data_IF_283011502776
#
_entry.id   IF_283011502776
#
_cell.length_a   1.000
_cell.length_b   1.000
_cell.length_c   1.000
_cell.angle_alpha   90.00
_cell.angle_beta   90.00
_cell.angle_gamma   90.00
#
_symmetry.space_group_name_H-M   'P 1'
#
loop_
_entity.id
_entity.type
_entity.pdbx_description
1 polymer ?
#
# COMPACT_ATOMS: atom_id res chain seq x y z
N UNK A 1 1.42 -1.18 7.13
CA UNK A 1 -0.18 -1.65 6.94
C UNK A 1 -0.40 -2.48 6.13
N UNK A 2 -0.71 -2.77 4.65
CA UNK A 2 -0.92 -3.66 3.63
C UNK A 2 -0.41 -5.03 4.26
N UNK A 3 0.78 -5.61 4.21
CA UNK A 3 1.30 -6.59 4.61
C UNK A 3 0.94 -7.24 6.22
N UNK A 4 0.75 -6.41 7.05
CA UNK A 4 -0.06 -6.69 8.36
C UNK A 4 -1.42 -7.21 8.39
N UNK A 5 -2.09 -6.94 7.47
CA UNK A 5 -3.75 -6.59 7.11
C UNK A 5 -3.54 -8.56 6.12
N UNK A 6 -2.48 -8.29 5.64
CA UNK A 6 -2.98 -9.78 4.51
C UNK A 6 -2.17 -10.70 5.72
N UNK A 7 -1.39 -10.81 6.08
CA UNK A 7 -1.05 -11.82 7.21
C UNK A 7 -2.11 -12.33 7.67
N UNK A 8 -3.05 -11.00 8.78
CA UNK A 8 -4.56 -11.45 9.30
C UNK A 8 -5.23 -11.80 8.03
N UNK A 9 -5.41 -11.72 7.39
CA UNK A 9 -6.46 -12.21 6.43
C UNK A 9 -6.19 -14.05 6.18
N UNK A 10 -4.75 -13.92 5.38
CA UNK A 10 -3.78 -15.39 4.91
C UNK A 10 -4.40 -16.54 6.21
N UNK A 11 -3.81 -15.92 7.84
CA UNK A 11 -3.87 -16.59 9.09
C UNK A 11 -5.45 -17.23 9.41
N UNK A 12 -6.36 -16.82 8.65
CA UNK A 12 -7.90 -16.54 8.82
C UNK A 12 -8.46 -17.47 7.90
N UNK A 13 -7.81 -17.56 6.07
CA UNK A 13 -8.55 -18.11 5.34
C UNK A 13 -7.93 -19.14 5.10
N UNK A 14 -6.84 -19.75 5.52
CA UNK A 14 -5.45 -20.69 5.08
C UNK A 14 -5.18 -21.47 6.00
N UNK A 15 -4.51 -22.41 5.91
CA UNK A 15 -3.91 -23.10 6.54
C UNK A 15 -2.00 -22.67 6.71
N UNK A 16 -1.63 -22.32 5.61
CA UNK A 16 -0.52 -21.73 5.03
C UNK A 16 0.88 -21.51 6.28
N UNK A 17 1.88 -21.74 5.37
CA UNK A 17 2.88 -21.17 6.39
C UNK A 17 3.75 -19.67 5.79
N UNK A 18 3.70 -18.84 7.13
CA UNK A 18 3.89 -17.29 6.54
C UNK A 18 5.30 -17.06 7.27
N UNK A 19 6.03 -16.44 6.32
CA UNK A 19 7.07 -15.83 6.41
C UNK A 19 7.27 -14.68 6.05
N UNK A 20 7.14 -13.38 7.05
CA UNK A 20 6.62 -11.73 7.00
C UNK A 20 8.58 -11.44 7.37
N UNK A 21 8.84 -11.04 6.19
CA UNK A 21 10.28 -10.13 5.85
C UNK A 21 9.78 -8.54 6.54
N UNK A 22 10.77 -8.01 7.50
CA UNK A 22 10.68 -6.74 8.17
C UNK A 22 12.52 -6.27 8.26
N UNK A 23 12.68 -4.98 8.05
CA UNK A 23 13.77 -4.79 8.75
C UNK A 23 14.32 -4.59 9.80
N UNK A 24 15.20 -4.66 10.14
CA UNK A 24 15.85 -4.62 11.54
C UNK A 24 15.26 -3.59 12.34
N UNK A 25 15.05 -2.14 11.96
CA UNK A 25 15.20 -1.14 12.77
C UNK A 25 13.51 -0.51 11.94
N UNK A 26 12.87 -1.63 11.43
CA UNK A 26 11.58 -1.06 11.24
C UNK A 26 10.14 -0.85 12.39
N UNK A 27 9.66 0.14 12.64
CA UNK A 27 8.83 0.07 13.84
C UNK A 27 7.92 -1.13 13.19
N UNK A 28 7.95 -1.72 14.71
CA UNK A 28 6.70 -2.76 14.53
C UNK A 28 5.07 -2.89 15.59
N UNK A 29 5.01 -1.73 15.38
CA UNK A 29 3.46 -1.35 15.65
C UNK A 29 1.70 -1.73 15.07
N UNK A 30 2.46 -1.70 13.51
CA UNK A 30 1.41 -2.90 12.56
C UNK A 30 1.55 -3.77 12.86
N UNK A 31 2.50 -4.53 13.83
CA UNK A 31 2.41 -5.96 13.19
C UNK A 31 2.77 -6.37 14.78
N UNK A 32 2.59 -5.93 15.84
CA UNK A 32 2.53 -6.24 17.06
C UNK A 32 1.24 -7.10 17.85
N UNK A 33 0.19 -7.03 17.53
CA UNK A 33 -0.19 -8.20 17.32
C UNK A 33 -0.10 -9.73 17.04
N UNK A 34 0.85 -9.80 16.33
CA UNK A 34 1.50 -10.78 15.93
C UNK A 34 2.36 -11.46 16.06
N UNK A 35 3.07 -10.68 17.44
CA UNK A 35 4.35 -10.69 17.76
C UNK A 35 4.55 -12.42 18.45
N UNK A 36 3.34 -12.03 19.25
CA UNK A 36 3.29 -13.59 20.41
C UNK A 36 2.78 -14.58 19.50
N UNK A 37 1.91 -14.56 18.59
CA UNK A 37 1.58 -15.63 17.68
C UNK A 37 2.81 -16.07 17.16
N UNK A 38 4.07 -15.31 16.32
CA UNK A 38 4.91 -15.31 15.78
C UNK A 38 6.28 -16.48 16.93
N UNK A 39 6.03 -15.68 17.93
CA UNK A 39 6.97 -16.36 18.81
C UNK A 39 7.28 -17.77 19.14
N UNK A 40 5.76 -18.68 18.99
CA UNK A 40 5.11 -19.80 19.41
C UNK A 40 6.16 -20.84 19.12
N UNK A 41 6.15 -22.17 19.69
CA UNK A 41 7.79 -23.50 18.70
C UNK A 41 6.76 -23.45 18.03
N UNK A 42 5.26 -23.70 17.64
CA UNK A 42 4.69 -24.40 16.61
C UNK A 42 4.02 -23.27 15.82
N UNK A 43 4.16 -22.22 15.67
CA UNK A 43 3.73 -21.19 14.64
C UNK A 43 3.90 -21.42 13.17
N UNK A 44 2.71 -21.12 12.51
CA UNK A 44 2.65 -20.76 11.07
C UNK A 44 2.95 -19.65 10.51
N UNK A 45 3.51 -18.75 11.73
CA UNK A 45 3.91 -17.32 11.06
C UNK A 45 5.14 -17.19 12.12
N UNK A 46 6.23 -16.77 10.82
CA UNK A 46 7.74 -16.19 11.37
C UNK A 46 8.01 -14.67 10.60
N UNK A 47 8.84 -14.38 11.30
CA UNK A 47 9.51 -13.07 11.28
C UNK A 47 11.17 -13.18 10.32
N UNK A 48 10.86 -12.85 9.30
CA UNK A 48 12.51 -12.65 9.01
C UNK A 48 13.06 -11.37 8.78
N UNK A 49 14.43 -10.98 9.10
CA UNK A 49 14.62 -9.43 9.22
C UNK A 49 15.90 -9.67 7.59
N UNK A 50 15.83 -9.05 7.29
CA UNK A 50 16.17 -8.41 5.69
C UNK A 50 15.84 -6.71 5.10
N UNK A 51 16.63 -6.48 4.04
CA UNK A 51 16.71 -5.47 3.13
C UNK A 51 16.87 -5.48 2.01
N UNK A 52 15.68 -4.59 1.44
CA UNK A 52 16.00 -4.99 -0.47
C UNK A 52 17.12 -4.76 -1.29
N UNK A 53 18.27 -3.89 -0.03
CA UNK A 53 19.07 -2.85 -0.32
C UNK A 53 20.25 -4.35 -0.80
N UNK A 54 20.11 -5.08 0.27
CA UNK A 54 20.91 -5.96 0.65
C UNK A 54 20.51 -7.22 0.24
N UNK A 55 21.50 -7.28 -0.84
CA UNK A 55 21.41 -8.70 -1.63
C UNK A 55 21.44 -10.17 -0.47
N UNK A 56 22.49 -10.05 -0.01
CA UNK A 56 22.59 -11.21 1.05
C UNK A 56 21.59 -11.77 2.38
N UNK A 57 20.77 -10.56 2.64
CA UNK A 57 19.94 -11.35 3.48
C UNK A 57 18.53 -11.78 2.92
N UNK A 58 18.27 -10.98 1.76
CA UNK A 58 17.17 -11.61 0.24
C UNK A 58 17.75 -13.16 0.17
N UNK A 59 18.60 -13.48 -0.10
CA UNK A 59 19.00 -14.59 -0.21
C UNK A 59 18.71 -15.69 0.44
N UNK A 60 19.14 -15.30 1.90
CA UNK A 60 19.03 -16.25 3.57
C UNK A 60 17.49 -16.23 3.51
N UNK A 61 16.57 -15.11 2.48
CA UNK A 61 14.86 -15.08 3.28
C UNK A 61 14.49 -16.50 2.69
N UNK A 62 14.66 -16.45 1.11
CA UNK A 62 13.99 -17.18 -0.26
C UNK A 62 15.05 -18.62 0.09
N UNK A 63 15.90 -18.55 0.51
CA UNK A 63 16.26 -20.51 0.77
C UNK A 63 15.97 -20.52 2.37
N UNK A 64 15.65 -20.29 3.57
CA UNK A 64 14.45 -20.10 4.42
C UNK A 64 13.40 -20.65 3.88
N UNK A 65 12.54 -19.46 3.38
CA UNK A 65 10.90 -19.34 3.18
C UNK A 65 10.49 -20.38 1.92
N UNK A 66 11.44 -20.71 1.17
CA UNK A 66 11.38 -21.57 0.31
C UNK A 66 9.91 -21.73 -0.56
N UNK A 67 9.25 -20.38 -0.88
CA UNK A 67 7.77 -20.05 -1.32
C UNK A 67 7.21 -20.38 -2.37
N UNK A 68 6.00 -20.87 -1.88
CA UNK A 68 4.93 -21.11 -3.15
C UNK A 68 4.33 -19.75 -3.77
N UNK A 69 4.12 -18.70 -2.99
CA UNK A 69 3.54 -17.16 -3.08
C UNK A 69 4.69 -16.02 -2.28
N UNK A 70 4.56 -15.67 -3.34
CA UNK A 70 5.63 -14.11 -2.94
C UNK A 70 4.52 -13.00 -2.97
N UNK A 71 4.62 -12.38 -2.25
CA UNK A 71 3.70 -11.16 -2.25
C UNK A 71 4.86 -9.84 -1.88
N UNK A 72 4.83 -9.31 -2.92
CA UNK A 72 5.87 -8.12 -2.96
C UNK A 72 5.60 -6.68 -2.38
N UNK A 73 5.47 -6.69 -1.40
CA UNK A 73 4.77 -5.46 -0.81
C UNK A 73 5.84 -4.42 -0.13
N UNK A 74 7.36 -4.79 0.02
CA UNK A 74 8.17 -3.44 0.20
C UNK A 74 8.75 -2.61 -0.38
N UNK A 75 8.24 -1.49 -0.04
CA UNK A 75 8.50 -0.24 -0.62
C UNK A 75 9.24 1.04 -0.36
N UNK A 76 9.98 2.24 -0.19
CA UNK A 76 9.66 3.22 -0.21
C UNK A 76 8.14 3.69 -0.81
N UNK A 77 7.35 4.14 -0.33
CA UNK A 77 6.15 4.10 -0.72
C UNK A 77 5.25 5.46 -0.40
N UNK A 78 5.65 6.50 0.01
CA UNK A 78 5.37 8.19 0.46
C UNK A 78 5.94 8.96 -0.68
N UNK A 79 4.84 9.31 -1.89
CA UNK A 79 5.73 10.05 -3.10
C UNK A 79 5.98 11.75 -2.20
N UNK A 80 5.62 12.43 -1.39
CA UNK A 80 6.31 13.27 -0.50
C UNK A 80 8.07 13.08 -0.46
N UNK A 81 7.98 12.05 -0.12
CA UNK A 81 9.87 11.94 0.62
C UNK A 81 10.48 11.68 -0.46
N UNK A 82 9.75 11.17 -1.62
CA UNK A 82 10.74 10.62 -2.86
C UNK A 82 11.30 11.54 -3.50
N UNK A 83 10.52 12.75 -3.35
CA UNK A 83 11.10 14.49 -3.87
C UNK A 83 12.18 14.95 -3.48
N UNK A 84 12.76 14.57 -2.24
CA UNK A 84 13.99 14.84 -0.95
C UNK A 84 14.67 13.90 -1.00
N UNK A 85 14.37 12.04 -1.20
CA UNK A 85 15.00 10.80 -1.16
C UNK A 85 14.78 10.15 -2.31
N UNK A 86 15.04 10.86 -3.33
CA UNK A 86 15.08 10.16 -4.83
C UNK A 86 15.52 8.83 -5.27
N UNK A 87 16.74 9.03 -4.95
CA UNK A 87 17.93 8.05 -5.32
C UNK A 87 17.66 6.69 -3.89
N UNK A 88 17.47 7.22 -2.91
CA UNK A 88 16.72 6.28 -1.90
C UNK A 88 15.84 5.32 -2.21
N UNK A 89 14.90 6.13 -2.86
CA UNK A 89 13.43 5.73 -3.08
C UNK A 89 13.80 4.60 -4.67
N UNK A 90 14.56 5.20 -5.47
CA UNK A 90 15.12 4.22 -6.60
C UNK A 90 15.67 2.97 -6.31
N UNK A 91 16.66 3.04 -5.50
CA UNK A 91 17.40 1.96 -4.98
C UNK A 91 16.91 0.95 -4.11
N UNK A 92 15.67 1.59 -3.14
CA UNK A 92 14.83 0.77 -2.58
C UNK A 92 13.96 -0.01 -3.59
N UNK A 93 13.15 1.00 -4.38
CA UNK A 93 11.78 0.00 -4.77
C UNK A 93 12.11 -0.66 -6.70
N UNK A 94 13.20 0.03 -7.52
CA UNK A 94 13.51 -0.79 -8.50
C UNK A 94 14.79 -2.26 -8.33
N UNK A 95 16.10 -1.41 -7.72
CA UNK A 95 17.03 -2.55 -7.36
C UNK A 95 16.55 -3.40 -6.15
N UNK A 96 15.95 -2.94 -5.22
CA UNK A 96 15.23 -4.03 -4.46
C UNK A 96 14.30 -5.02 -4.96
N UNK A 97 13.07 -5.01 -6.18
CA UNK A 97 12.71 -5.67 -6.56
C UNK A 97 13.66 -6.35 -7.73
N UNK A 98 14.51 -5.99 -7.85
CA UNK A 98 15.36 -6.39 -9.33
C UNK A 98 16.15 -7.94 -8.00
N UNK A 99 16.56 -7.29 -7.17
CA UNK A 99 16.99 -8.21 -6.49
C UNK A 99 16.24 -9.55 -5.88
N UNK A 100 15.19 -9.07 -5.04
CA UNK A 100 14.10 -10.40 -4.53
C UNK A 100 14.07 -11.24 -6.15
N UNK A 101 13.76 -10.61 -7.39
CA UNK A 101 13.71 -11.62 -8.42
C UNK A 101 14.65 -12.51 -9.18
N UNK A 102 15.57 -11.72 -9.11
CA UNK A 102 17.10 -12.24 -9.33
C UNK A 102 17.50 -13.31 -8.11
N UNK A 103 17.39 -13.41 -7.00
CA UNK A 103 17.61 -14.32 -5.63
C UNK A 103 16.28 -15.42 -6.36
N UNK A 104 14.98 -15.22 -6.32
CA UNK A 104 14.20 -16.28 -6.62
C UNK A 104 14.97 -17.20 -7.78
N UNK A 105 15.22 -16.73 -8.86
CA UNK A 105 15.65 -16.82 -10.39
C UNK A 105 16.93 -17.61 -10.12
N UNK A 106 17.80 -17.55 -9.29
CA UNK A 106 18.97 -18.05 -8.86
C UNK A 106 19.36 -19.04 -8.19
N UNK A 107 17.89 -19.36 -7.36
CA UNK A 107 18.06 -20.58 -6.50
C UNK A 107 16.82 -21.52 -7.06
N UNK A 108 16.11 -21.34 -8.55
CA UNK A 108 15.55 -22.23 -8.89
C UNK A 108 14.41 -22.48 -8.99
N UNK A 109 13.84 -21.55 -8.10
CA UNK A 109 12.63 -21.14 -7.80
C UNK A 109 11.18 -20.75 -8.24
N UNK A 110 10.08 -21.26 -8.51
CA UNK A 110 8.90 -21.21 -9.28
C UNK A 110 7.74 -20.74 -8.41
N UNK A 111 7.67 -19.96 -7.17
CA UNK A 111 6.81 -19.44 -6.84
C UNK A 111 5.64 -18.26 -7.75
N UNK A 112 4.44 -18.78 -7.76
CA UNK A 112 3.90 -17.41 -7.74
C UNK A 112 3.94 -15.71 -7.14
N UNK A 113 4.17 -14.63 -8.02
CA UNK A 113 4.92 -13.70 -7.42
C UNK A 113 3.93 -12.47 -7.74
N UNK A 114 3.38 -11.81 -6.86
CA UNK A 114 2.82 -10.42 -6.77
C UNK A 114 3.59 -9.60 -7.21
N UNK A 115 3.71 -8.42 -7.63
CA UNK A 115 4.60 -7.37 -7.60
C UNK A 115 3.31 -5.95 -7.40
N UNK A 116 3.40 -5.55 -6.23
CA UNK A 116 2.96 -4.43 -6.47
C UNK A 116 3.96 -2.92 -6.70
N UNK A 117 2.89 -2.80 -7.97
CA UNK A 117 2.94 -1.60 -8.79
C UNK A 117 1.91 -0.39 -8.07
N UNK A 118 1.42 0.43 -8.79
CA UNK A 118 1.05 1.89 -8.16
C UNK A 118 0.03 2.53 -9.22
N UNK A 119 -0.90 3.02 -9.05
CA UNK A 119 -1.81 4.20 -10.41
C UNK A 119 -0.72 5.43 -10.43
N UNK A 120 -0.09 5.78 -9.44
CA UNK A 120 0.90 6.80 -9.68
C UNK A 120 1.70 6.57 -10.93
N UNK A 121 1.79 5.39 -11.93
CA UNK A 121 2.46 5.16 -12.76
C UNK A 121 1.95 5.93 -13.68
N UNK A 122 0.52 6.13 -13.99
CA UNK A 122 -0.35 7.01 -14.44
C UNK A 122 -0.46 8.55 -14.75
N UNK A 123 0.44 9.29 -13.60
CA UNK A 123 0.72 10.49 -13.22
C UNK A 123 -0.76 11.55 -13.47
N UNK A 124 -0.02 12.23 -14.32
CA UNK A 124 -1.46 13.21 -15.02
C UNK A 124 -2.27 12.42 -16.27
N UNK A 125 -3.15 12.64 -16.04
CA UNK A 125 -4.05 11.61 -17.23
C UNK A 125 -4.95 12.83 -17.70
N UNK A 126 -5.57 13.08 -18.85
CA UNK A 126 -6.55 13.82 -19.09
C UNK A 126 -7.88 13.37 -18.95
N UNK A 127 -9.32 14.06 -18.97
CA UNK A 127 -10.03 13.74 -18.33
C UNK A 127 -10.95 12.45 -19.49
N UNK A 128 -10.58 12.48 -20.27
CA UNK A 128 -10.80 11.52 -22.00
C UNK A 128 -10.12 10.17 -21.34
N UNK A 129 -9.30 10.07 -20.69
CA UNK A 129 -9.07 8.73 -20.13
C UNK A 129 -9.37 8.48 -18.95
N UNK A 130 -10.49 8.65 -18.54
CA UNK A 130 -10.55 8.08 -16.60
C UNK A 130 -12.05 7.80 -17.52
N UNK A 131 -12.80 6.49 -17.04
CA UNK A 131 -11.90 5.18 -15.73
C UNK A 131 -10.44 4.80 -16.63
N UNK A 132 -9.26 5.11 -15.84
CA UNK A 132 -7.92 5.11 -15.85
C UNK A 132 -7.75 2.93 -16.02
N UNK A 133 -7.94 2.39 -17.41
CA UNK A 133 -7.37 1.11 -17.90
C UNK A 133 -5.82 0.57 -17.69
N UNK A 134 -5.36 -0.09 -17.99
CA UNK A 134 -3.93 -0.91 -17.78
C UNK A 134 -3.39 -0.50 -19.07
N UNK A 135 -4.03 -0.13 -20.14
CA UNK A 135 -3.46 0.44 -21.45
C UNK A 135 -3.19 1.46 -21.59
N UNK A 136 -2.87 2.31 -20.96
CA UNK A 136 -3.08 4.13 -20.30
C UNK A 136 -1.54 4.14 -20.37
N UNK A 137 -0.69 4.98 -21.11
CA UNK A 137 0.72 5.43 -20.79
C UNK A 137 1.04 5.72 -19.58
N UNK A 138 2.30 5.40 -19.05
CA UNK A 138 2.76 5.64 -17.96
C UNK A 138 3.10 7.29 -18.38
N UNK A 139 3.02 8.03 -17.21
CA UNK A 139 3.31 9.36 -17.15
C UNK A 139 3.60 9.79 -15.35
N UNK A 140 4.71 9.27 -15.21
CA UNK A 140 4.74 9.43 -13.98
C UNK A 140 4.95 10.98 -13.06
N UNK A 141 4.59 11.39 -11.89
CA UNK A 141 5.04 12.74 -11.39
C UNK A 141 5.62 13.12 -10.52
N UNK A 142 6.14 11.73 -10.12
CA UNK A 142 7.39 11.98 -9.03
C UNK A 142 8.55 11.04 -8.75
N UNK A 143 9.39 11.36 -8.24
CA UNK A 143 10.64 10.35 -8.19
C UNK A 143 9.95 8.61 -7.63
N UNK A 144 8.92 8.53 -6.96
CA UNK A 144 8.11 7.48 -6.16
C UNK A 144 7.61 6.74 -7.64
N UNK A 145 6.42 7.69 -8.52
CA UNK A 145 6.35 7.60 -9.60
C UNK A 145 6.87 6.54 -10.50
N UNK A 146 8.25 7.36 -10.86
CA UNK A 146 8.84 6.55 -11.69
C UNK A 146 9.84 5.14 -11.21
N UNK A 147 9.95 5.27 -10.13
CA UNK A 147 10.19 3.84 -9.35
C UNK A 147 9.18 2.51 -9.58
N UNK A 148 7.92 3.07 -9.79
CA UNK A 148 6.85 1.96 -9.46
C UNK A 148 6.79 1.39 -11.02
N UNK A 149 7.39 2.45 -12.10
CA UNK A 149 7.21 2.35 -13.35
C UNK A 149 8.36 1.71 -13.53
N UNK A 150 9.40 1.73 -12.72
CA UNK A 150 10.62 0.85 -12.74
C UNK A 150 10.33 -0.95 -12.11
N UNK A 151 9.68 -1.05 -10.97
CA UNK A 151 8.96 -2.55 -10.79
C UNK A 151 8.14 -2.70 -11.52
N UNK A 152 7.33 -2.26 -12.27
CA UNK A 152 6.52 -2.65 -13.46
C UNK A 152 7.35 -3.34 -14.47
N UNK A 153 8.64 -2.64 -14.81
CA UNK A 153 9.22 -3.21 -16.02
C UNK A 153 9.84 -4.34 -15.52
N UNK A 154 10.10 -4.26 -14.65
CA UNK A 154 11.14 -5.33 -14.12
C UNK A 154 10.76 -6.77 -13.71
N UNK A 155 9.12 -6.46 -13.44
CA UNK A 155 8.59 -7.79 -13.24
C UNK A 155 7.87 -8.02 -14.64
N UNK A 156 7.68 -7.58 -15.58
CA UNK A 156 7.72 -7.72 -16.75
C UNK A 156 9.20 -8.88 -17.42
N UNK A 157 10.09 -7.66 -17.27
CA UNK A 157 11.43 -8.37 -17.66
C UNK A 157 11.55 -9.85 -17.31
N UNK A 158 11.58 -9.71 -15.71
CA UNK A 158 11.79 -11.34 -15.66
C UNK A 158 10.47 -12.35 -15.46
N UNK A 159 9.13 -11.95 -16.34
CA UNK A 159 8.17 -12.56 -16.72
C UNK A 159 9.23 -13.39 -18.00
N UNK A 160 9.01 -12.44 -19.13
CA UNK A 160 9.50 -12.88 -20.39
C UNK A 160 11.57 -13.05 -20.67
N UNK A 161 11.70 -12.72 -19.70
CA UNK A 161 13.30 -13.69 -20.28
C UNK A 161 13.50 -15.01 -19.11
N UNK A 162 12.71 -14.85 -18.14
CA UNK A 162 13.02 -15.85 -17.34
C UNK A 162 11.94 -17.02 -17.33
N UNK A 163 10.63 -16.60 -17.35
CA UNK A 163 9.42 -17.41 -17.40
C UNK A 163 8.99 -17.36 -15.41
N UNK A 164 9.24 -16.39 -14.63
CA UNK A 164 8.78 -16.32 -13.21
C UNK A 164 7.87 -16.39 -13.92
N UNK A 165 6.65 -16.82 -12.81
CA UNK A 165 5.09 -16.54 -12.61
C UNK A 165 4.77 -15.13 -11.99
N UNK A 166 4.73 -14.07 -13.07
CA UNK A 166 4.54 -12.57 -12.14
C UNK A 166 3.67 -12.21 -12.30
N UNK A 167 2.67 -11.60 -11.34
CA UNK A 167 1.58 -11.05 -11.87
C UNK A 167 2.02 -9.35 -11.13
N UNK A 168 1.16 -8.61 -11.96
CA UNK A 168 1.65 -6.89 -11.79
C UNK A 168 0.11 -6.14 -11.07
N UNK A 169 0.58 -5.23 -9.88
CA UNK A 169 -0.92 -4.81 -9.53
C UNK A 169 -0.71 -3.45 -9.57
N UNK A 170 -1.53 -2.06 -10.58
CA UNK A 170 -1.86 -0.97 -10.21
C UNK A 170 -2.25 -0.23 -9.30
N UNK A 171 -1.96 -0.53 -7.95
CA UNK A 171 -3.02 -0.24 -6.93
C UNK A 171 -3.43 0.78 -6.86
N UNK A 172 -4.67 1.48 -7.23
CA UNK A 172 -4.84 2.51 -6.74
C UNK A 172 -5.27 3.11 -5.23
N UNK A 173 -5.97 4.06 -4.83
CA UNK A 173 -5.65 4.52 -3.34
C UNK A 173 -6.36 3.80 -2.17
N UNK A 174 -6.03 3.18 -1.18
CA UNK A 174 -6.49 2.42 -0.01
C UNK A 174 -5.76 2.64 0.85
N UNK A 175 -6.98 2.85 2.00
CA UNK A 175 -6.46 2.87 2.98
C UNK A 175 -7.48 2.54 4.10
N UNK A 176 -7.59 2.40 5.55
CA UNK A 176 -8.09 2.06 6.91
C UNK A 176 -7.31 1.98 8.03
N UNK A 177 -7.16 0.94 8.90
CA UNK A 177 -6.39 1.03 10.20
C UNK A 177 -5.29 0.65 9.67
N UNK A 178 -4.66 1.12 10.74
CA UNK A 178 -2.69 1.17 10.68
C UNK A 178 -2.25 1.65 9.68
N UNK A 179 -2.90 2.55 8.92
CA UNK A 179 -2.12 4.03 7.63
C UNK A 179 -1.20 4.54 8.41
N UNK A 180 -0.12 4.51 7.71
CA UNK A 180 0.93 5.65 8.53
C UNK A 180 0.24 7.11 8.11
N UNK A 181 0.62 8.10 9.33
CA UNK A 181 0.20 9.40 10.03
C UNK A 181 0.55 10.29 8.48
N UNK A 182 1.49 10.00 7.53
CA UNK A 182 2.27 10.75 6.49
C UNK A 182 1.53 11.01 5.43
N UNK A 183 -0.01 9.95 5.17
CA UNK A 183 -0.99 10.10 4.35
C UNK A 183 -1.90 11.12 4.79
N UNK A 184 -3.08 11.74 3.61
CA UNK A 184 -4.02 12.64 3.95
C UNK A 184 -4.88 11.89 4.86
N UNK A 185 -5.24 10.91 4.47
CA UNK A 185 -6.38 10.05 5.21
C UNK A 185 -6.06 9.68 6.70
N UNK A 186 -5.00 9.77 6.82
CA UNK A 186 -4.54 9.50 7.96
C UNK A 186 -4.04 10.30 9.06
N UNK A 187 -3.15 11.53 8.08
CA UNK A 187 -2.84 12.41 8.38
C UNK A 187 -3.99 13.27 9.35
N UNK A 188 -5.24 13.37 8.76
CA UNK A 188 -6.38 13.86 9.03
C UNK A 188 -6.92 13.20 10.12
N UNK A 189 -7.40 12.08 9.86
CA UNK A 189 -7.54 11.17 11.33
C UNK A 189 -7.01 11.63 12.62
N UNK A 190 -5.52 11.08 12.67
CA UNK A 190 -4.87 11.67 13.35
C UNK A 190 -5.15 12.95 14.42
N UNK A 191 -4.94 13.91 13.52
CA UNK A 191 -5.68 15.27 13.99
C UNK A 191 -6.88 15.62 14.73
N UNK A 192 -7.89 15.06 13.95
CA UNK A 192 -9.19 14.88 14.62
C UNK A 192 -9.03 14.11 15.89
N UNK A 193 -8.02 12.82 15.83
CA UNK A 193 -8.63 12.50 17.43
C UNK A 193 -7.32 13.21 18.53
N UNK A 194 -6.36 13.94 18.15
CA UNK A 194 -5.64 14.50 18.80
C UNK A 194 -6.32 15.98 19.43
N UNK A 195 -7.33 16.44 18.77
CA UNK A 195 -8.13 17.31 18.90
C UNK A 195 -9.23 16.87 19.59
N UNK A 196 -9.65 15.99 19.41
CA UNK A 196 -10.94 15.25 20.21
C UNK A 196 -10.23 14.95 21.64
N UNK A 197 -9.16 14.85 21.88
CA UNK A 197 -8.34 14.44 23.28
C UNK A 197 -7.78 15.75 23.83
N UNK A 198 -8.04 16.75 23.38
CA UNK A 198 -7.57 17.85 23.56
C UNK A 198 -5.72 18.53 23.86
N UNK A 199 -5.25 17.40 23.03
CA UNK A 199 -3.45 17.80 22.77
C UNK A 199 -3.10 18.77 21.70
N UNK A 200 -3.91 19.37 20.87
CA UNK A 200 -3.67 20.06 20.34
C UNK A 200 -5.01 21.25 19.26
N UNK A 201 -5.06 22.42 19.57
CA UNK A 201 -5.83 23.26 18.75
C UNK A 201 -6.61 22.53 18.15
N UNK A 202 -8.14 22.84 18.06
CA UNK A 202 -8.78 22.59 16.68
C UNK A 202 -8.91 23.48 15.12
N UNK A 203 -7.40 22.77 15.11
CA UNK A 203 -7.03 23.17 13.63
C UNK A 203 -6.30 22.10 12.78
N UNK A 204 -7.13 21.89 11.65
CA UNK A 204 -6.18 20.41 10.83
C UNK A 204 -5.42 21.38 9.99
N UNK A 205 -4.33 21.15 9.73
CA UNK A 205 -3.17 21.22 8.73
C UNK A 205 -3.56 20.45 7.54
N UNK A 206 -3.69 20.98 6.02
CA UNK A 206 -4.12 20.09 5.23
C UNK A 206 -3.30 20.71 3.83
N UNK A 207 -2.92 19.87 3.04
CA UNK A 207 -2.27 20.29 1.76
C UNK A 207 -3.02 20.41 0.58
N UNK A 208 -3.58 19.57 -0.65
CA UNK A 208 -4.36 19.71 -1.87
C UNK A 208 -5.55 19.58 -1.20
N UNK A 209 -6.60 20.06 -1.76
CA UNK A 209 -7.87 19.56 -1.17
C UNK A 209 -8.84 18.81 -2.67
N UNK A 210 -8.46 19.53 -3.51
CA UNK A 210 -8.59 19.04 -4.81
C UNK A 210 -8.78 17.96 -5.66
N UNK A 211 -7.93 17.53 -5.22
CA UNK A 211 -7.36 15.50 -6.12
C UNK A 211 -8.72 14.97 -5.89
N UNK A 212 -9.14 14.20 -7.22
CA UNK A 212 -10.04 13.06 -7.17
C UNK A 212 -9.52 11.91 -6.58
N UNK A 213 -9.68 10.88 -5.79
CA UNK A 213 -9.25 9.83 -5.46
C UNK A 213 -10.36 8.98 -5.17
N UNK A 214 -10.32 7.53 -6.29
CA UNK A 214 -10.86 6.33 -5.63
C UNK A 214 -10.45 5.69 -4.31
N UNK A 215 -11.47 5.16 -3.60
CA UNK A 215 -10.76 4.24 -2.06
C UNK A 215 -11.57 3.73 -2.06
N UNK A 216 -10.33 2.58 -1.93
CA UNK A 216 -10.39 0.85 -1.61
C UNK A 216 -9.92 0.94 0.02
N UNK A 217 -10.66 0.02 0.66
CA UNK A 217 -10.54 -0.16 1.71
C UNK A 217 -9.18 -1.34 1.86
N UNK A 218 -8.35 -1.65 2.76
CA UNK A 218 -7.13 -2.24 2.67
C UNK A 218 -7.56 -3.69 2.90
N UNK A 219 -8.60 -3.87 3.69
CA UNK A 219 -9.37 -4.85 3.72
C UNK A 219 -9.64 -5.74 2.55
N UNK A 220 -10.36 -5.20 1.57
CA UNK A 220 -10.77 -5.30 0.10
C UNK A 220 -9.14 -5.57 -0.52
N UNK A 221 -8.33 -4.50 -0.93
CA UNK A 221 -7.12 -4.78 -1.50
C UNK A 221 -6.30 -5.86 -0.99
N UNK A 222 -5.98 -6.30 0.12
CA UNK A 222 -5.60 -7.71 0.80
C UNK A 222 -5.92 -8.78 0.38
N UNK A 223 -7.60 -8.49 -0.19
CA UNK A 223 -8.21 -10.21 -0.46
C UNK A 223 -8.44 -9.49 -1.85
N UNK A 224 -7.83 -8.83 -2.64
CA UNK A 224 -7.39 -8.97 -4.00
C UNK A 224 -6.44 -9.81 -4.07
N UNK A 225 -5.15 -9.15 -3.23
CA UNK A 225 -4.06 -9.88 -3.41
C UNK A 225 -3.70 -11.08 -3.05
N UNK A 226 -4.68 -11.71 -2.81
CA UNK A 226 -4.78 -13.10 -1.90
C UNK A 226 -5.64 -13.32 -3.33
N UNK A 227 -6.62 -13.44 -4.12
CA UNK A 227 -7.15 -13.73 -4.97
C UNK A 227 -6.40 -13.66 -6.42
N UNK A 228 -5.02 -12.85 -6.43
CA UNK A 228 -4.57 -12.55 -7.65
C UNK A 228 -3.61 -13.99 -7.58
N UNK A 229 -3.41 -14.37 -6.86
CA UNK A 229 -1.84 -15.47 -7.08
C UNK A 229 -2.97 -16.75 -6.41
N UNK A 230 -4.00 -17.06 -6.26
CA UNK A 230 -4.76 -18.57 -5.68
C UNK A 230 -5.78 -18.89 -7.06
N UNK A 231 -5.80 -17.66 -8.03
CA UNK A 231 -6.85 -18.07 -9.02
C UNK A 231 -6.13 -18.08 -9.91
N UNK A 232 -6.69 -19.31 -10.90
CA UNK A 232 -6.39 -19.71 -12.24
C UNK A 232 -5.53 -18.25 -13.22
N UNK A 233 -5.30 -17.83 -13.37
CA UNK A 233 -4.47 -16.33 -13.80
C UNK A 233 -3.61 -16.38 -15.02
N UNK A 234 -2.74 -15.89 -15.58
CA UNK A 234 -2.24 -16.14 -16.86
C UNK A 234 -0.69 -15.50 -16.31
N UNK A 235 0.11 -15.66 -15.96
CA UNK A 235 1.44 -14.95 -15.57
C UNK A 235 1.87 -13.74 -17.09
N UNK A 236 2.48 -12.59 -16.34
CA UNK A 236 2.64 -11.74 -16.79
C UNK A 236 1.14 -10.54 -17.14
N UNK A 237 0.44 -10.46 -16.51
CA UNK A 237 -0.42 -10.03 -16.59
C UNK A 237 -0.45 -8.43 -15.28
N UNK A 238 -0.89 -7.34 -16.11
CA UNK A 238 -1.16 -6.14 -15.11
C UNK A 238 -2.32 -6.06 -14.80
N UNK A 239 -3.25 -5.83 -13.62
CA UNK A 239 -4.14 -5.32 -13.11
C UNK A 239 -4.37 -3.85 -11.81
N UNK A 240 -5.77 -3.33 -12.69
CA UNK A 240 -5.81 -2.03 -11.60
C UNK A 240 -6.62 -2.95 -11.01
N UNK A 241 -6.11 -2.34 -10.09
CA UNK A 241 -6.72 -2.79 -8.27
C UNK A 241 -7.54 -1.12 -7.57
N UNK A 242 -8.69 -0.96 -7.41
CA UNK A 242 -8.97 0.32 -6.97
C UNK A 242 -10.45 -0.13 -6.14
N UNK A 243 -10.85 1.25 -5.51
CA UNK A 243 -12.21 1.45 -4.82
C UNK A 243 -13.56 1.01 -5.77
N UNK A 244 -14.31 1.96 -5.21
CA UNK A 244 -15.58 2.52 -5.92
C UNK A 244 -16.56 3.66 -5.50
N UNK A 245 -15.71 4.24 -4.72
CA UNK A 245 -16.39 5.72 -3.97
C UNK A 245 -14.96 6.25 -4.33
N UNK A 246 -15.41 7.79 -5.07
CA UNK A 246 -14.71 8.63 -5.80
C UNK A 246 -15.10 9.59 -5.11
N UNK A 247 -14.47 10.29 -4.46
CA UNK A 247 -14.53 11.81 -3.91
C UNK A 247 -13.15 12.62 -3.97
N UNK A 248 -13.21 14.04 -3.38
CA UNK A 248 -11.86 15.03 -3.37
C UNK A 248 -11.33 14.67 -1.93
N UNK A 249 -10.06 14.81 -2.08
CA UNK A 249 -9.76 15.03 -0.49
C UNK A 249 -10.16 15.81 0.49
N UNK A 250 -11.08 17.08 -0.32
CA UNK A 250 -11.66 18.18 0.72
C UNK A 250 -13.12 17.16 0.88
N UNK A 251 -13.52 16.32 0.54
CA UNK A 251 -15.14 15.92 0.51
C UNK A 251 -14.72 14.96 1.56
N UNK A 252 -13.70 13.94 1.42
CA UNK A 252 -13.51 12.75 3.07
C UNK A 252 -12.80 13.79 4.04
N UNK A 253 -11.97 14.56 3.73
CA UNK A 253 -11.72 15.50 4.77
C UNK A 253 -13.02 15.97 5.66
N UNK A 254 -14.24 16.43 5.36
CA UNK A 254 -15.05 16.87 5.35
C UNK A 254 -16.23 15.42 6.73
N UNK A 255 -16.23 14.62 5.59
CA UNK A 255 -16.77 13.61 5.97
C UNK A 255 -15.99 13.19 7.62
N UNK A 256 -14.62 12.87 7.86
CA UNK A 256 -13.98 12.82 8.86
C UNK A 256 -14.70 13.60 9.60
N UNK A 257 -14.63 15.05 9.35
CA UNK A 257 -15.10 16.32 10.59
C UNK A 257 -16.68 16.09 10.77
N UNK A 258 -17.25 15.36 10.16
CA UNK A 258 -18.86 15.62 10.44
C UNK A 258 -18.98 14.03 11.52
N UNK A 259 -18.05 13.14 11.43
CA UNK A 259 -17.71 11.93 12.46
C UNK A 259 -17.50 12.48 13.85
N UNK A 260 -16.78 13.30 13.97
CA UNK A 260 -15.77 14.02 15.22
C UNK A 260 -17.03 14.21 15.91
N UNK A 261 -16.06 14.31 17.50
CA UNK A 261 -17.02 14.76 18.55
C UNK A 261 -16.86 16.02 18.76
N UNK A 262 -15.69 17.02 18.27
CA UNK A 262 -15.84 18.34 18.20
C UNK A 262 -16.15 18.73 16.91
N UNK A 263 -17.34 20.13 17.25
CA UNK A 263 -17.99 20.27 16.35
C UNK A 263 -17.01 21.47 15.13
N UNK A 264 -16.32 22.41 15.79
CA UNK A 264 -15.82 23.80 15.13
C UNK A 264 -14.09 23.30 15.44
N UNK A 265 -13.63 22.72 14.05
CA UNK A 265 -12.80 22.68 13.33
C UNK A 265 -12.44 23.55 12.39
N UNK A 266 -11.28 24.21 12.22
CA UNK A 266 -10.69 24.87 11.35
C UNK A 266 -9.40 24.57 10.27
N UNK A 267 -9.54 24.92 9.04
CA UNK A 267 -8.73 24.14 8.15
C UNK A 267 -7.80 25.29 7.96
N UNK A 268 -6.55 24.40 8.23
CA UNK A 268 -5.47 25.52 7.39
C UNK A 268 -4.56 25.01 6.45
N UNK A 269 -4.11 25.50 5.56
CA UNK A 269 -3.39 24.82 4.21
C UNK A 269 -1.68 25.72 5.02
N UNK A 270 -1.50 24.23 4.76
CA UNK A 270 0.01 24.32 5.01
C UNK A 270 0.78 23.61 3.74
N UNK A 271 1.95 25.24 3.47
CA UNK A 271 2.76 25.36 1.84
C UNK A 271 3.48 23.58 2.04
N UNK A 272 3.83 23.60 3.23
CA UNK A 272 4.71 22.35 3.44
C UNK A 272 4.07 21.00 2.41
N UNK A 273 3.17 20.89 2.60
CA UNK A 273 2.25 19.56 2.42
C UNK A 273 1.88 19.46 0.62
N UNK A 274 2.15 20.64 0.23
CA UNK A 274 2.17 20.64 -1.52
C UNK A 274 3.12 20.16 -2.03
N UNK A 275 2.32 19.62 -3.23
CA UNK A 275 3.75 18.67 -4.08
C UNK A 275 3.94 19.61 -5.43
N UNK A 276 5.10 19.77 -5.51
CA UNK A 276 5.33 20.24 -6.66
C UNK A 276 4.55 19.98 -7.96
N UNK A 277 3.93 18.55 -8.13
CA UNK A 277 3.00 17.86 -9.23
C UNK A 277 2.08 17.14 -8.39
N UNK A 278 1.29 16.97 -8.87
CA UNK A 278 0.24 16.06 -8.09
C UNK A 278 -0.85 14.96 -9.28
N UNK A 279 -1.05 14.01 -8.97
CA UNK A 279 -1.58 13.37 -9.83
C UNK A 279 -3.38 13.34 -9.54
N UNK A 280 -3.82 14.13 -10.34
CA UNK A 280 -5.15 14.84 -9.58
C UNK A 280 -6.49 13.75 -10.26
N UNK A 281 -6.49 12.83 -11.04
CA UNK A 281 -7.42 12.01 -11.37
C UNK A 281 -6.95 10.89 -11.32
N UNK A 282 -7.82 9.94 -10.27
CA UNK A 282 -7.00 8.68 -9.69
C UNK A 282 -8.24 8.45 -9.49
N UNK A 283 -8.90 7.90 -10.76
CA UNK A 283 -10.18 6.98 -11.30
C UNK A 283 -9.69 5.36 -12.14
N UNK A 284 -9.91 4.52 -11.41
CA UNK A 284 -9.71 3.83 -11.67
C UNK A 284 -10.64 2.92 -12.98
N UNK A 285 -10.23 2.21 -14.09
CA UNK A 285 -11.20 1.17 -14.63
C UNK A 285 -10.83 -0.67 -13.95
N UNK A 286 -11.44 -0.98 -13.23
CA UNK A 286 -10.72 -2.55 -12.16
C UNK A 286 -11.72 -3.52 -13.14
N UNK A 287 -12.52 -3.80 -14.18
CA UNK A 287 -12.81 -4.35 -14.99
C UNK A 287 -12.42 -5.51 -15.35
N UNK A 288 -11.09 -5.73 -16.12
CA UNK A 288 -10.15 -6.54 -15.79
C UNK A 288 -10.19 -7.68 -14.91
N UNK A 289 -9.23 -7.12 -14.06
CA UNK A 289 -9.21 -7.57 -12.44
C UNK A 289 -10.69 -8.70 -12.15
N UNK A 290 -11.73 -7.73 -11.91
CA UNK A 290 -13.12 -8.06 -11.81
C UNK A 290 -13.99 -9.48 -12.27
N UNK A 291 -13.61 -8.93 -13.91
CA UNK A 291 -13.84 -10.14 -14.98
C UNK A 291 -13.39 -11.53 -14.38
N UNK A 292 -11.99 -11.37 -14.48
CA UNK A 292 -11.13 -12.58 -14.42
C UNK A 292 -11.13 -13.50 -12.95
N UNK A 293 -11.73 -12.53 -11.75
CA UNK A 293 -11.38 -13.28 -10.42
C UNK A 293 -12.61 -13.46 -9.58
N UNK A 294 -13.58 -12.32 -9.54
CA UNK A 294 -14.91 -12.41 -9.40
C UNK A 294 -14.61 -11.26 -8.21
N UNK A 295 -13.50 -10.62 -8.08
CA UNK A 295 -13.53 -10.08 -7.36
C UNK A 295 -14.06 -8.06 -7.39
N UNK A 296 -14.83 -7.97 -6.29
CA UNK A 296 -15.15 -6.46 -6.11
C UNK A 296 -15.16 -5.81 -5.26
N UNK A 297 -15.03 -4.41 -4.47
CA UNK A 297 -14.59 -3.79 -2.86
C UNK A 297 -16.12 -4.35 -2.71
N UNK A 298 -16.20 -4.46 -1.33
CA UNK A 298 -17.14 -4.41 -0.53
C UNK A 298 -17.35 -3.88 0.50
N UNK A 299 -16.25 -2.84 1.36
CA UNK A 299 -16.19 -2.67 2.68
C UNK A 299 -16.48 -0.81 1.93
N UNK A 300 -17.69 -0.78 2.50
CA UNK A 300 -17.82 0.83 2.03
C UNK A 300 -17.05 2.50 3.04
N UNK A 301 -16.93 3.30 1.66
CA UNK A 301 -15.66 3.82 2.38
C UNK A 301 -16.36 4.38 3.47
N UNK A 302 -17.67 4.81 3.93
CA UNK A 302 -17.93 4.98 5.48
C UNK A 302 -17.58 4.43 6.51
N UNK A 303 -17.44 3.38 6.15
CA UNK A 303 -17.32 2.60 7.48
C UNK A 303 -15.44 2.22 7.16
N UNK A 304 -14.54 2.30 6.10
CA UNK A 304 -13.04 2.64 6.54
C UNK A 304 -12.85 3.66 6.77
N UNK A 305 -13.12 4.82 6.44
CA UNK A 305 -12.97 6.40 7.07
C UNK A 305 -13.49 6.21 9.07
N UNK A 306 -14.30 5.64 9.45
CA UNK A 306 -15.13 5.98 10.64
C UNK A 306 -13.98 4.34 11.47
N UNK A 307 -13.66 3.09 10.66
CA UNK A 307 -12.73 2.25 11.26
C UNK A 307 -11.66 2.79 11.42
N UNK A 308 -10.83 4.13 10.56
CA UNK A 308 -9.29 4.55 10.38
C UNK A 308 -9.25 5.76 11.45
N UNK A 309 -10.53 6.19 11.74
CA UNK A 309 -10.40 7.53 13.16
C UNK A 309 -10.42 7.03 14.10
N UNK A 310 -11.40 5.91 14.22
CA UNK A 310 -11.38 5.05 15.89
C UNK A 310 -9.94 4.18 15.90
N UNK A 311 -9.13 3.79 14.75
CA UNK A 311 -7.62 3.11 15.28
C UNK A 311 -7.12 4.48 15.57
N UNK A 312 -7.32 5.37 15.09
CA UNK A 312 -6.44 6.55 15.43
C UNK A 312 -6.68 7.23 16.96
N UNK A 313 -7.63 6.94 17.39
CA UNK A 313 -8.60 7.11 18.76
C UNK A 313 -7.52 6.83 19.45
N UNK A 314 -8.06 4.83 19.30
CA UNK A 314 -7.30 4.28 20.38
C UNK A 314 -5.64 4.67 20.71
N UNK A 315 -5.13 4.99 19.26
CA UNK A 315 -3.72 5.11 19.57
C UNK A 315 -3.34 6.16 20.26
N UNK A 316 -4.17 7.19 19.96
CA UNK A 316 -3.69 8.34 20.98
C UNK A 316 -4.12 8.30 22.47
N UNK A 317 -5.64 7.49 22.58
CA UNK A 317 -5.13 7.36 24.07
C UNK A 317 -4.57 6.39 24.24
N UNK A 318 -4.24 5.68 24.22
CA UNK A 318 -2.82 4.52 24.79
C UNK A 318 -1.60 4.93 24.52
N UNK A 319 -1.21 6.34 23.76
CA UNK A 319 -0.09 6.91 23.19
C UNK A 319 1.28 6.10 22.68
N UNK A 320 0.43 5.17 21.75
CA UNK A 320 1.17 3.75 21.20
C UNK A 320 1.28 4.84 19.59
N UNK A 321 2.13 5.76 19.81
CA UNK A 321 2.64 6.43 18.59
C UNK A 321 3.89 7.45 18.31
N UNK A 322 4.69 7.35 17.74
CA UNK A 322 5.77 8.40 17.43
C UNK A 322 5.09 9.89 16.88
N UNK A 323 5.25 10.84 17.37
CA UNK A 323 5.05 12.39 17.32
C UNK A 323 5.88 12.50 15.83
N UNK A 324 5.86 12.56 14.72
CA UNK A 324 6.89 13.04 13.69
C UNK A 324 6.15 14.25 13.00
#
# INVERSE_FOLDING_TARGET
MVGSHLVDYILKKTNWNIYGMCRWRSPLDNVNHLLDLANKKKSRLKFLYADLNDYSSIIKVIENSKPNYVFHLAAQSYPQTSFNEGKMTLETNVIGTYNLLNAIKLKKLNPKIHVCSSSEVFGRVSKELVPIDESCAYHPASPYAISKVGTDLIGKYFFEAYNLKIFITRMFTHTGPRRGDIFSESSFAKQIALIEAKKIEPIIKVGNLNSLRTYADVRDAVRAYYLLLTKKLNPGQVYNIGGNFTCSVGEMLNFLISISKVKKIKIQIDKNRLRPIDADLQIPNITKFSSHTGWKPMIPFKKTMIDLLNHWRLKVKTQNFLDR
#
